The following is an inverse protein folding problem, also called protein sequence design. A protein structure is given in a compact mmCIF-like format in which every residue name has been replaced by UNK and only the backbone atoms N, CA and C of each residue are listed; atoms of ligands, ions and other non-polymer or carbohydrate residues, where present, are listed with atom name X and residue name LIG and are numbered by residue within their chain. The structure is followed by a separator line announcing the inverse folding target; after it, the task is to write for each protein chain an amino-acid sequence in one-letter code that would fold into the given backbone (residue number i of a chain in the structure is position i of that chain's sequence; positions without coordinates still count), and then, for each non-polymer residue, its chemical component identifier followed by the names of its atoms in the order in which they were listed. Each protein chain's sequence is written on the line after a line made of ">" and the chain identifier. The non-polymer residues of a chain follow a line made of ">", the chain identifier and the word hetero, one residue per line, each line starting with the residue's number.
data_IF_466634204618
#
_entry.id   IF_466634204618
#
_cell.length_a   1.000
_cell.length_b   1.000
_cell.length_c   1.000
_cell.angle_alpha   90.00
_cell.angle_beta   90.00
_cell.angle_gamma   90.00
#
_symmetry.space_group_name_H-M   'P 1'
#
loop_
_entity.id
_entity.type
_entity.pdbx_description
1 polymer ?
#
# COMPACT_ATOMS: atom_id res chain seq x y z
N UNK A 1 -66.21 12.93 46.71
CA UNK A 1 -65.60 11.25 46.86
C UNK A 1 -64.95 11.02 45.50
N UNK A 2 -63.32 10.98 45.43
CA UNK A 2 -62.37 10.27 46.80
C UNK A 2 -61.02 10.70 45.91
N UNK A 3 -59.86 11.51 46.59
CA UNK A 3 -59.02 11.02 47.70
C UNK A 3 -58.10 9.89 47.36
N UNK A 4 -56.87 9.86 47.46
CA UNK A 4 -55.71 8.88 47.98
C UNK A 4 -55.68 7.70 46.64
N UNK A 5 -53.75 7.82 46.22
CA UNK A 5 -53.13 7.24 47.27
C UNK A 5 -51.84 8.29 46.89
N UNK A 6 -51.18 8.70 47.35
CA UNK A 6 -49.31 9.00 47.81
C UNK A 6 -48.55 7.99 48.71
N UNK A 7 -47.67 7.24 47.97
CA UNK A 7 -47.13 6.59 48.98
C UNK A 7 -45.63 6.89 47.71
N UNK A 8 -44.87 7.89 48.37
CA UNK A 8 -43.45 7.85 49.07
C UNK A 8 -42.92 6.42 49.94
N UNK A 9 -41.51 6.17 48.88
CA UNK A 9 -40.77 5.45 49.37
C UNK A 9 -39.18 6.21 49.11
N UNK A 10 -39.23 7.41 49.88
CA UNK A 10 -37.85 8.13 50.09
C UNK A 10 -36.87 7.26 51.24
N UNK A 11 -35.82 6.68 50.46
CA UNK A 11 -34.64 6.25 51.29
C UNK A 11 -33.53 6.88 51.46
N UNK A 12 -33.03 7.74 52.47
CA UNK A 12 -32.43 8.67 52.90
C UNK A 12 -30.93 8.25 52.91
N UNK A 13 -30.18 9.00 52.31
CA UNK A 13 -28.43 9.54 52.56
C UNK A 13 -27.84 8.45 53.17
N UNK A 14 -26.89 8.46 52.48
CA UNK A 14 -25.47 7.92 52.94
C UNK A 14 -24.12 8.87 52.26
N UNK A 15 -24.10 9.64 53.22
CA UNK A 15 -23.33 10.94 51.96
C UNK A 15 -21.98 9.90 52.69
N UNK A 16 -21.32 9.96 51.58
CA UNK A 16 -19.69 9.26 51.10
C UNK A 16 -18.84 9.47 50.03
N UNK A 17 -18.25 10.33 50.40
CA UNK A 17 -17.54 10.87 49.37
C UNK A 17 -17.39 10.63 47.56
N UNK A 18 -17.76 12.52 47.30
CA UNK A 18 -17.84 12.57 46.42
C UNK A 18 -15.80 12.52 45.82
N UNK A 19 -15.54 11.07 45.05
CA UNK A 19 -14.25 11.13 44.66
C UNK A 19 -14.89 11.78 43.21
N UNK A 20 -14.75 12.45 43.24
CA UNK A 20 -14.58 12.87 41.50
C UNK A 20 -13.26 12.20 41.64
N UNK A 21 -12.79 11.19 40.99
CA UNK A 21 -11.96 11.01 39.80
C UNK A 21 -12.43 11.35 38.68
N UNK A 22 -11.96 12.30 38.66
CA UNK A 22 -11.48 12.83 37.17
C UNK A 22 -10.63 11.77 36.74
N UNK A 23 -10.58 10.45 36.54
CA UNK A 23 -10.02 9.41 36.00
C UNK A 23 -10.07 10.46 34.45
N UNK A 24 -8.21 11.23 34.18
CA UNK A 24 -8.13 11.30 32.82
C UNK A 24 -8.37 10.52 31.86
N UNK A 25 -9.59 10.94 30.88
CA UNK A 25 -10.11 9.67 30.14
C UNK A 25 -8.53 9.67 29.05
N UNK A 26 -8.33 8.30 29.14
CA UNK A 26 -6.82 7.96 28.07
C UNK A 26 -7.63 8.89 27.16
N UNK A 27 -6.57 9.14 26.09
CA UNK A 27 -7.11 10.03 24.86
C UNK A 27 -7.54 9.02 24.17
N UNK A 28 -8.81 8.79 23.63
CA UNK A 28 -9.40 7.68 23.07
C UNK A 28 -8.52 7.28 21.60
N UNK A 29 -7.67 6.59 21.64
CA UNK A 29 -6.88 6.51 20.76
C UNK A 29 -7.56 5.92 18.81
N UNK A 30 -6.88 6.26 18.19
CA UNK A 30 -7.55 6.44 17.09
C UNK A 30 -7.64 4.52 16.78
N UNK A 31 -9.12 4.71 16.10
CA UNK A 31 -9.30 2.49 15.08
C UNK A 31 -8.12 2.60 14.12
N UNK A 32 -7.43 1.67 14.36
CA UNK A 32 -6.07 1.30 13.77
C UNK A 32 -6.61 -0.15 12.62
N UNK A 33 -6.54 0.64 11.10
CA UNK A 33 -6.83 -0.67 10.46
C UNK A 33 -5.65 -0.68 9.51
N UNK A 34 -5.94 -2.30 9.24
CA UNK A 34 -4.95 -2.52 7.68
C UNK A 34 -6.07 -2.72 6.49
N UNK A 35 -5.79 -3.23 5.36
CA UNK A 35 -6.62 -3.26 4.34
C UNK A 35 -5.70 -4.19 3.23
N UNK A 36 -6.03 -5.40 3.23
CA UNK A 36 -5.64 -6.52 2.14
C UNK A 36 -6.43 -6.90 1.05
N UNK A 37 -5.90 -6.21 -0.18
CA UNK A 37 -6.83 -5.89 -1.57
C UNK A 37 -6.55 -7.06 -2.40
N UNK A 38 -6.87 -7.65 -2.59
CA UNK A 38 -6.81 -9.27 -3.27
C UNK A 38 -7.31 -8.86 -5.01
N UNK A 39 -6.33 -10.13 -5.65
CA UNK A 39 -6.07 -9.82 -6.96
C UNK A 39 -7.16 -10.63 -7.70
N UNK A 40 -6.98 -10.01 -9.03
CA UNK A 40 -7.88 -10.61 -10.17
C UNK A 40 -8.27 -9.61 -11.11
N UNK A 41 -7.71 -9.80 -12.10
CA UNK A 41 -7.72 -8.85 -13.25
C UNK A 41 -8.56 -7.73 -13.76
N UNK A 42 -10.12 -8.47 -13.91
CA UNK A 42 -10.96 -7.44 -14.38
C UNK A 42 -11.53 -7.14 -12.62
N UNK A 43 -11.69 -7.81 -12.00
CA UNK A 43 -11.72 -7.64 -10.24
C UNK A 43 -11.40 -6.22 -9.67
N UNK A 44 -9.80 -5.81 -10.62
CA UNK A 44 -9.45 -4.49 -9.62
C UNK A 44 -10.61 -3.13 -10.20
N UNK A 45 -10.91 -3.15 -11.46
CA UNK A 45 -12.15 -2.28 -11.73
C UNK A 45 -13.54 -2.25 -11.14
N UNK A 46 -13.79 -3.41 -10.28
CA UNK A 46 -15.14 -3.63 -9.47
C UNK A 46 -14.61 -3.33 -8.41
N UNK A 47 -13.63 -3.87 -7.87
CA UNK A 47 -13.07 -3.54 -6.50
C UNK A 47 -12.96 -1.66 -6.49
N UNK A 48 -12.40 -1.33 -7.17
CA UNK A 48 -11.91 0.24 -7.19
C UNK A 48 -13.25 1.33 -6.63
N UNK A 49 -14.02 1.05 -6.92
CA UNK A 49 -15.39 2.15 -6.54
C UNK A 49 -15.85 1.22 -4.88
N UNK A 50 -15.74 0.25 -4.38
CA UNK A 50 -15.89 -0.28 -3.20
C UNK A 50 -14.41 0.30 -2.12
N UNK A 51 -13.29 0.35 -2.74
CA UNK A 51 -11.86 0.74 -2.08
C UNK A 51 -12.34 2.93 -1.87
N UNK A 52 -12.42 3.48 -2.88
CA UNK A 52 -12.64 4.41 -3.00
C UNK A 52 -13.95 4.76 -1.82
N UNK A 53 -14.96 3.65 -1.67
CA UNK A 53 -16.21 4.27 -0.73
C UNK A 53 -15.71 3.99 0.20
N UNK A 54 -15.44 2.63 0.68
CA UNK A 54 -14.52 2.51 2.36
C UNK A 54 -13.43 3.51 2.74
N UNK A 55 -12.79 4.25 1.96
CA UNK A 55 -11.64 5.07 2.34
C UNK A 55 -12.52 6.30 2.34
N UNK A 56 -13.63 6.46 1.97
CA UNK A 56 -14.27 7.73 2.00
C UNK A 56 -15.03 8.11 3.13
N UNK A 57 -15.49 7.36 3.60
CA UNK A 57 -15.93 6.99 4.30
C UNK A 57 -15.69 6.79 5.83
N UNK A 58 -14.36 5.91 6.06
CA UNK A 58 -13.40 6.27 7.04
C UNK A 58 -13.08 7.25 7.25
N UNK A 59 -12.57 8.70 6.50
CA UNK A 59 -12.05 9.49 6.29
C UNK A 59 -13.34 10.37 6.74
N UNK A 60 -14.62 10.37 6.48
CA UNK A 60 -15.47 11.00 6.51
C UNK A 60 -16.59 10.93 8.26
N UNK A 61 -15.88 9.82 8.65
CA UNK A 61 -16.77 9.05 10.09
C UNK A 61 -16.72 9.82 11.20
N UNK A 62 -15.81 10.85 11.31
CA UNK A 62 -15.23 11.54 12.48
C UNK A 62 -16.41 12.80 12.31
N UNK A 63 -16.96 13.09 11.35
CA UNK A 63 -17.58 14.40 10.85
C UNK A 63 -19.28 13.66 10.95
N UNK A 64 -19.57 12.27 10.93
CA UNK A 64 -21.14 11.59 11.20
C UNK A 64 -21.53 12.11 12.63
N UNK A 65 -22.90 12.32 12.65
CA UNK A 65 -23.24 12.14 13.86
C UNK A 65 -23.74 10.83 14.00
N UNK A 66 -23.53 10.27 15.84
CA UNK A 66 -23.51 9.08 16.13
C UNK A 66 -25.45 9.05 16.65
N UNK A 67 -26.85 8.15 16.06
CA UNK A 67 -27.36 8.18 16.83
C UNK A 67 -27.67 7.56 18.13
N UNK A 68 -26.26 7.40 18.53
CA UNK A 68 -26.20 6.66 20.49
C UNK A 68 -25.99 7.73 20.79
N UNK A 69 -25.60 8.62 20.44
CA UNK A 69 -25.22 10.55 21.10
C UNK A 69 -23.20 9.90 21.52
N UNK A 70 -22.52 9.25 20.81
CA UNK A 70 -21.14 8.28 21.14
C UNK A 70 -20.56 9.22 19.92
N UNK A 71 -18.87 9.62 19.52
CA UNK A 71 -18.33 9.89 18.66
C UNK A 71 -17.88 8.26 18.15
N UNK A 72 -17.88 8.47 16.71
CA UNK A 72 -16.75 7.56 16.51
C UNK A 72 -15.38 7.59 16.47
N UNK A 73 -14.47 6.98 16.25
CA UNK A 73 -13.47 6.70 16.94
C UNK A 73 -12.77 7.14 15.71
N UNK A 74 -11.54 8.13 15.44
CA UNK A 74 -10.58 8.69 14.42
C UNK A 74 -10.90 7.43 13.56
N UNK A 75 -10.07 6.83 12.30
CA UNK A 75 -9.67 6.09 11.81
C UNK A 75 -8.09 6.30 11.45
N UNK A 76 -7.63 5.58 11.92
CA UNK A 76 -5.91 5.56 10.94
C UNK A 76 -5.14 4.23 10.53
N UNK A 77 -5.17 4.48 8.99
CA UNK A 77 -4.80 3.66 8.23
C UNK A 77 -3.65 3.21 8.32
N UNK A 78 -3.42 1.85 9.39
CA UNK A 78 -2.22 1.05 9.60
C UNK A 78 -1.20 0.77 8.33
N UNK A 79 -2.07 -0.13 7.44
CA UNK A 79 -0.97 -0.51 6.46
C UNK A 79 -2.18 -0.55 5.08
N UNK A 80 -1.64 -0.91 4.14
CA UNK A 80 -2.44 -1.63 3.09
C UNK A 80 -1.49 -2.25 1.85
N UNK A 81 -2.32 -3.50 1.42
CA UNK A 81 -1.61 -4.61 1.08
C UNK A 81 -2.10 -5.03 -0.26
N UNK A 82 -1.86 -4.96 -1.50
CA UNK A 82 -2.62 -5.53 -2.89
C UNK A 82 -1.39 -7.02 -3.25
N UNK A 83 -2.18 -7.96 -4.14
CA UNK A 83 -1.56 -8.76 -5.10
C UNK A 83 -2.51 -8.48 -6.69
N UNK A 84 -1.53 -8.30 -7.67
CA UNK A 84 -2.42 -8.47 -9.03
C UNK A 84 -2.71 -7.11 -9.45
N UNK A 85 -4.05 -7.21 -10.21
CA UNK A 85 -4.57 -5.91 -9.81
C UNK A 85 -5.09 -5.06 -8.31
N UNK A 86 -5.20 -5.84 -7.21
CA UNK A 86 -5.43 -5.23 -5.86
C UNK A 86 -3.76 -4.88 -5.63
N UNK A 87 -2.65 -4.93 -6.50
CA UNK A 87 -1.62 -4.35 -5.59
C UNK A 87 -2.24 -2.65 -6.61
N UNK A 88 -2.39 -1.92 -7.89
CA UNK A 88 -2.36 -0.93 -8.13
C UNK A 88 -3.27 -0.47 -7.40
N UNK A 89 -4.78 -1.09 -6.97
CA UNK A 89 -6.04 -0.49 -5.75
C UNK A 89 -4.90 -0.37 -4.27
N UNK A 90 -4.40 -0.69 -4.39
CA UNK A 90 -3.26 -0.47 -3.00
C UNK A 90 -2.67 0.82 -2.82
N UNK A 91 -2.07 1.20 -3.88
CA UNK A 91 -1.39 2.34 -4.33
C UNK A 91 -1.99 3.94 -4.72
N UNK A 92 -3.32 3.25 -5.14
CA UNK A 92 -4.62 4.23 -5.30
C UNK A 92 -4.99 5.03 -3.98
N UNK A 93 -5.65 3.48 -3.01
CA UNK A 93 -5.76 3.46 -1.74
C UNK A 93 -4.95 4.51 -0.43
N UNK A 94 -3.69 4.28 -1.12
CA UNK A 94 -2.34 5.19 -0.54
C UNK A 94 -2.45 6.42 -0.88
N UNK A 95 -2.79 7.16 -1.91
CA UNK A 95 -3.22 8.32 -2.24
C UNK A 95 -4.36 8.89 -1.62
N UNK A 96 -5.29 8.34 -1.93
CA UNK A 96 -6.90 8.74 -1.14
C UNK A 96 -6.88 9.06 -0.26
N UNK A 97 -6.46 8.17 0.78
CA UNK A 97 -5.91 8.12 1.80
C UNK A 97 -5.59 9.85 2.09
N UNK A 98 -3.81 9.85 2.12
CA UNK A 98 -3.71 11.25 2.39
C UNK A 98 -3.92 12.52 1.75
N UNK A 99 -4.63 12.60 0.55
CA UNK A 99 -5.36 13.69 -0.03
C UNK A 99 -5.87 14.58 1.26
N UNK A 100 -5.76 16.04 0.84
CA UNK A 100 -6.68 16.81 1.43
C UNK A 100 -8.01 16.63 0.97
N UNK A 101 -9.23 17.12 1.96
CA UNK A 101 -10.37 17.30 1.23
C UNK A 101 -10.39 17.95 0.26
N UNK A 102 -11.29 17.51 -0.96
CA UNK A 102 -11.84 18.57 -2.09
C UNK A 102 -11.73 19.91 -2.08
N UNK A 103 -12.77 20.03 -1.08
CA UNK A 103 -13.03 21.25 -0.43
C UNK A 103 -11.86 22.58 -0.46
N UNK A 104 -10.51 21.60 -0.08
CA UNK A 104 -9.54 22.27 0.71
C UNK A 104 -8.16 22.01 -0.46
N UNK A 105 -8.66 22.01 -2.12
CA UNK A 105 -7.61 21.93 -2.72
C UNK A 105 -6.92 20.70 -2.84
N UNK A 106 -7.81 19.32 -1.81
CA UNK A 106 -7.33 17.99 -2.45
C UNK A 106 -7.98 17.21 -3.96
N UNK A 107 -7.55 15.95 -4.31
CA UNK A 107 -7.94 15.34 -5.13
C UNK A 107 -9.02 15.61 -5.49
N UNK A 108 -10.02 15.36 -6.45
CA UNK A 108 -11.34 14.83 -6.93
C UNK A 108 -11.52 13.53 -6.00
N UNK A 109 -12.91 13.81 -5.58
CA UNK A 109 -13.17 12.57 -4.49
C UNK A 109 -14.96 12.23 -4.04
N UNK A 110 -15.21 12.61 -5.53
CA UNK A 110 -16.51 12.57 -5.97
C UNK A 110 -16.73 10.82 -6.42
N UNK A 111 -18.18 10.25 -6.56
CA UNK A 111 -18.68 9.16 -6.99
C UNK A 111 -18.20 9.05 -9.06
N UNK A 112 -18.26 10.01 -9.38
CA UNK A 112 -18.27 10.59 -10.69
C UNK A 112 -16.88 10.84 -11.65
N UNK A 113 -15.74 11.22 -10.78
CA UNK A 113 -14.76 11.97 -10.31
C UNK A 113 -13.48 11.74 -9.20
N UNK A 114 -12.56 10.49 -9.18
CA UNK A 114 -11.78 10.05 -8.15
C UNK A 114 -10.56 9.38 -8.94
N UNK A 115 -9.64 9.59 -8.36
CA UNK A 115 -8.83 8.49 -8.26
C UNK A 115 -8.44 7.02 -9.18
N UNK A 116 -9.73 6.33 -8.71
CA UNK A 116 -9.73 4.87 -8.72
C UNK A 116 -10.91 4.64 -10.18
N UNK A 117 -11.64 5.94 -10.04
CA UNK A 117 -12.21 5.72 -11.20
C UNK A 117 -11.71 6.11 -12.47
N UNK A 118 -10.74 6.94 -12.41
CA UNK A 118 -10.03 7.87 -13.63
C UNK A 118 -9.05 7.07 -13.77
N UNK A 119 -8.12 5.95 -12.94
CA UNK A 119 -7.35 5.00 -13.56
C UNK A 119 -8.26 3.72 -14.33
N UNK A 120 -8.94 3.38 -13.92
CA UNK A 120 -9.81 2.06 -14.49
C UNK A 120 -11.11 2.19 -15.22
N UNK A 121 -10.99 3.14 -15.37
CA UNK A 121 -12.39 3.63 -16.88
C UNK A 121 -11.59 4.00 -17.89
N UNK A 122 -10.14 4.12 -17.92
CA UNK A 122 -9.32 4.38 -19.03
C UNK A 122 -9.21 3.44 -19.63
N UNK A 123 -9.25 2.21 -19.41
CA UNK A 123 -8.89 1.02 -19.98
C UNK A 123 -9.74 0.69 -21.16
N UNK A 124 -9.65 0.57 -22.12
CA UNK A 124 -10.32 0.25 -23.29
C UNK A 124 -10.27 -1.25 -23.45
N UNK A 125 -11.46 -2.05 -24.06
CA UNK A 125 -11.78 -2.99 -24.79
C UNK A 125 -10.41 -3.63 -25.74
N UNK A 126 -10.45 -2.48 -26.66
CA UNK A 126 -10.15 -2.35 -28.20
C UNK A 126 -8.57 -2.50 -27.87
N UNK A 127 -7.98 -1.48 -27.13
CA UNK A 127 -6.98 -1.23 -26.30
C UNK A 127 -6.69 -2.23 -25.75
N UNK A 128 -7.07 -2.90 -24.98
CA UNK A 128 -6.60 -3.70 -23.84
C UNK A 128 -6.34 -5.32 -24.64
N UNK A 129 -7.28 -5.57 -25.39
CA UNK A 129 -7.40 -6.80 -26.46
C UNK A 129 -7.27 -6.25 -27.65
N UNK A 130 -6.15 -5.85 -28.79
CA UNK A 130 -6.31 -5.73 -30.23
C UNK A 130 -6.75 -6.20 -30.83
N UNK A 131 -7.64 -6.18 -31.81
CA UNK A 131 -8.38 -7.12 -32.91
C UNK A 131 -7.16 -8.25 -34.12
N UNK A 132 -6.16 -7.21 -33.84
CA UNK A 132 -4.92 -8.02 -34.61
C UNK A 132 -4.10 -8.20 -33.93
N UNK A 133 -3.30 -9.62 -34.13
CA UNK A 133 -2.14 -9.79 -33.48
C UNK A 133 -1.09 -9.07 -33.50
N UNK A 134 -0.95 -8.23 -34.51
CA UNK A 134 0.14 -7.29 -35.44
C UNK A 134 -0.19 -5.77 -34.89
N UNK A 135 -1.12 -5.40 -34.13
CA UNK A 135 -1.57 -4.23 -33.66
C UNK A 135 -0.73 -3.32 -32.90
N UNK A 136 -0.10 -2.31 -33.61
CA UNK A 136 0.59 -1.13 -32.67
C UNK A 136 0.58 -1.27 -31.18
N UNK A 137 -0.27 -1.12 -30.93
CA UNK A 137 -1.04 -1.55 -29.08
C UNK A 137 -0.38 -1.83 -28.29
N UNK A 138 0.03 -3.31 -29.34
CA UNK A 138 0.84 -3.86 -28.33
C UNK A 138 2.26 -3.24 -28.32
N UNK A 139 2.68 -3.63 -26.79
CA UNK A 139 3.96 -3.51 -26.37
C UNK A 139 4.92 -4.19 -26.64
N UNK A 140 6.13 -4.22 -26.68
CA UNK A 140 7.28 -5.41 -27.16
C UNK A 140 7.32 -6.53 -25.58
N UNK A 141 6.96 -6.15 -24.49
CA UNK A 141 6.56 -6.79 -23.41
C UNK A 141 5.37 -7.51 -22.90
N UNK A 142 4.20 -6.96 -24.01
CA UNK A 142 2.84 -7.40 -23.97
C UNK A 142 2.96 -8.99 -24.12
N UNK A 143 1.72 -9.64 -23.68
CA UNK A 143 1.21 -10.99 -23.76
C UNK A 143 -0.03 -11.26 -24.90
N UNK A 144 -1.41 -11.63 -24.01
CA UNK A 144 -2.38 -11.54 -24.71
C UNK A 144 -2.69 -10.05 -24.75
N UNK A 145 -2.99 -9.93 -23.58
CA UNK A 145 -3.20 -8.10 -23.31
C UNK A 145 -2.11 -7.12 -23.61
N UNK A 146 -2.72 -5.91 -24.00
CA UNK A 146 -1.63 -4.53 -23.96
C UNK A 146 -2.06 -4.11 -22.51
N UNK A 147 -1.26 -3.64 -22.38
CA UNK A 147 -0.34 -2.33 -21.26
C UNK A 147 -0.70 -1.04 -21.26
N UNK A 148 -1.08 -0.59 -22.48
CA UNK A 148 -0.54 0.96 -22.70
C UNK A 148 -1.58 1.63 -22.26
N UNK A 149 -2.70 1.84 -22.32
CA UNK A 149 -3.56 2.30 -21.72
C UNK A 149 -3.47 2.66 -20.00
N UNK A 150 -3.35 1.07 -19.32
CA UNK A 150 -2.93 1.38 -17.78
C UNK A 150 -1.51 2.15 -18.13
N UNK A 151 0.14 2.19 -18.66
CA UNK A 151 0.76 3.05 -18.78
C UNK A 151 0.67 4.69 -19.05
N UNK A 152 -0.52 4.57 -19.75
CA UNK A 152 -1.12 6.33 -20.27
C UNK A 152 -1.75 6.82 -18.99
N UNK A 153 -2.50 5.76 -18.10
CA UNK A 153 -3.05 6.01 -17.00
C UNK A 153 -2.10 6.26 -16.14
N UNK A 154 -1.01 5.56 -15.73
CA UNK A 154 0.04 5.54 -14.62
C UNK A 154 0.89 6.97 -15.21
N UNK A 155 1.21 7.76 -16.06
CA UNK A 155 1.78 8.59 -16.51
C UNK A 155 0.79 9.88 -15.90
N UNK A 156 -0.57 9.88 -15.71
CA UNK A 156 -1.17 10.73 -15.02
C UNK A 156 -1.48 10.51 -13.59
N UNK A 157 -0.86 9.12 -13.25
CA UNK A 157 -1.00 9.30 -11.30
C UNK A 157 0.17 9.77 -11.63
N UNK A 158 1.06 9.59 -11.68
CA UNK A 158 2.13 10.00 -11.49
C UNK A 158 2.34 11.82 -11.34
N UNK A 159 1.33 12.46 -12.29
CA UNK A 159 1.17 13.73 -12.27
C UNK A 159 0.44 13.84 -10.87
N UNK A 160 -0.16 13.59 -10.71
CA UNK A 160 -0.96 13.50 -9.20
C UNK A 160 -0.46 13.97 -7.73
N UNK A 161 0.89 12.64 -8.22
CA UNK A 161 1.89 12.78 -7.04
C UNK A 161 2.54 13.99 -6.52
N UNK A 162 2.86 14.90 -7.45
CA UNK A 162 3.62 15.75 -7.51
C UNK A 162 2.56 17.10 -7.53
N UNK A 163 1.14 17.00 -7.37
CA UNK A 163 0.51 18.11 -6.47
C UNK A 163 0.15 18.37 -5.49
N UNK A 164 0.89 19.27 -4.89
CA UNK A 164 0.16 19.81 -2.92
C UNK A 164 -1.09 20.02 -2.85
N UNK A 165 -1.55 18.58 -3.12
CA UNK A 165 -2.81 18.30 -2.71
C UNK A 165 -3.29 17.66 -1.99
N UNK A 166 -2.35 16.94 -0.79
CA UNK A 166 -1.87 15.95 -0.18
C UNK A 166 -1.75 16.43 1.55
N UNK A 167 -1.92 16.01 2.66
CA UNK A 167 -2.22 16.42 4.04
C UNK A 167 -0.40 15.95 4.25
N UNK A 168 0.13 16.93 4.48
CA UNK A 168 2.01 16.77 5.25
C UNK A 168 1.58 16.18 6.57
N UNK A 169 2.89 15.12 6.32
CA UNK A 169 3.12 14.30 7.31
C UNK A 169 2.35 13.40 6.95
N UNK A 170 1.56 13.12 6.36
CA UNK A 170 0.95 11.86 6.35
C UNK A 170 1.74 10.83 5.70
N UNK A 171 1.39 9.28 5.95
CA UNK A 171 2.30 8.12 5.68
C UNK A 171 1.43 6.95 5.57
N UNK A 172 1.70 6.31 5.13
CA UNK A 172 0.98 4.75 4.96
C UNK A 172 1.49 3.66 4.35
N UNK A 173 1.87 3.08 4.92
CA UNK A 173 2.76 1.10 4.71
C UNK A 173 1.96 1.26 3.61
N UNK A 174 2.50 0.67 2.36
CA UNK A 174 1.99 -0.03 1.34
C UNK A 174 2.94 -1.39 1.10
N UNK A 175 2.10 -2.23 0.35
CA UNK A 175 2.70 -3.46 -0.29
C UNK A 175 2.56 -3.87 -1.16
N UNK A 176 3.29 -4.77 -2.06
CA UNK A 176 2.78 -5.56 -3.02
C UNK A 176 3.16 -6.99 -3.44
N UNK A 177 2.59 -8.14 -3.33
CA UNK A 177 3.22 -9.16 -3.44
C UNK A 177 3.77 -9.53 -5.26
N UNK A 178 4.33 -10.01 -4.94
CA UNK A 178 5.19 -10.42 -6.60
C UNK A 178 5.38 -11.88 -6.81
N UNK A 179 5.48 -12.47 -7.77
CA UNK A 179 5.89 -14.02 -7.88
C UNK A 179 7.04 -14.11 -8.94
N UNK A 180 7.90 -14.69 -8.49
CA UNK A 180 9.52 -14.88 -9.36
C UNK A 180 9.02 -16.03 -9.91
N UNK A 181 9.47 -15.87 -11.39
CA UNK A 181 9.07 -16.99 -12.61
C UNK A 181 10.07 -18.16 -12.54
N UNK A 182 10.89 -17.91 -11.38
CA UNK A 182 12.38 -19.05 -11.42
C UNK A 182 12.22 -19.10 -9.86
N UNK A 183 11.98 -20.21 -9.66
CA UNK A 183 12.02 -20.61 -7.88
C UNK A 183 13.32 -20.03 -7.60
N UNK A 184 13.51 -19.40 -6.27
CA UNK A 184 14.72 -18.86 -5.19
C UNK A 184 15.25 -20.30 -4.27
N UNK A 185 15.88 -20.77 -4.50
CA UNK A 185 16.52 -22.01 -3.65
C UNK A 185 16.86 -20.61 -2.06
N UNK A 186 16.30 -21.04 -1.25
CA UNK A 186 16.16 -20.31 0.48
C UNK A 186 17.20 -20.98 1.09
N UNK A 187 17.68 -20.84 2.25
CA UNK A 187 17.87 -21.86 3.35
C UNK A 187 17.23 -21.60 4.63
N UNK A 188 15.98 -21.91 4.90
CA UNK A 188 15.57 -21.70 6.19
C UNK A 188 15.56 -22.23 7.65
N UNK A 189 16.51 -22.37 8.73
CA UNK A 189 16.52 -23.34 9.64
C UNK A 189 17.37 -24.56 9.29
N UNK A 190 17.93 -24.70 8.29
CA UNK A 190 19.16 -25.38 7.58
C UNK A 190 18.02 -26.19 6.13
N UNK A 191 16.70 -26.02 5.86
CA UNK A 191 15.91 -26.66 5.36
C UNK A 191 16.45 -25.80 3.77
N UNK A 192 16.82 -26.46 2.88
CA UNK A 192 16.16 -26.00 1.50
C UNK A 192 14.97 -25.74 0.91
N UNK A 193 14.75 -24.86 0.88
CA UNK A 193 13.47 -24.49 1.06
C UNK A 193 13.31 -23.51 -0.88
N UNK A 194 11.98 -23.86 -1.90
CA UNK A 194 12.34 -23.59 -3.28
C UNK A 194 10.95 -22.32 -2.88
N UNK A 195 11.75 -21.21 -3.05
CA UNK A 195 10.72 -19.79 -2.73
C UNK A 195 10.50 -19.35 -4.14
N UNK A 196 8.88 -18.74 -4.35
CA UNK A 196 8.38 -17.77 -5.69
C UNK A 196 7.60 -16.86 -4.98
N UNK A 197 7.14 -16.94 -3.53
CA UNK A 197 6.98 -15.66 -3.31
C UNK A 197 7.62 -14.71 -2.49
N UNK A 198 7.80 -13.57 -3.46
CA UNK A 198 8.06 -12.42 -2.88
C UNK A 198 7.33 -10.95 -2.75
N UNK A 199 7.62 -10.07 -1.82
CA UNK A 199 6.69 -8.89 -1.91
C UNK A 199 7.77 -7.65 -1.87
N UNK A 200 7.51 -6.45 -2.57
CA UNK A 200 7.60 -5.01 -2.49
C UNK A 200 7.34 -3.93 -1.43
N UNK A 201 7.80 -4.17 -0.11
CA UNK A 201 7.58 -2.94 0.80
C UNK A 201 7.63 -1.17 0.21
N UNK A 202 6.65 -0.40 0.32
CA UNK A 202 7.11 0.60 -0.06
C UNK A 202 6.26 1.74 0.98
N UNK A 203 6.57 2.78 1.17
CA UNK A 203 5.36 3.97 2.08
C UNK A 203 5.07 4.56 1.25
N UNK A 204 3.88 5.25 1.21
CA UNK A 204 3.91 6.52 0.94
C UNK A 204 3.79 7.66 1.74
N UNK A 205 4.68 8.64 1.79
CA UNK A 205 5.24 9.90 2.42
C UNK A 205 4.45 11.09 1.92
N UNK A 206 4.19 11.96 2.70
CA UNK A 206 3.84 13.51 2.37
C UNK A 206 5.27 14.29 2.79
N UNK A 207 5.57 15.17 1.76
CA UNK A 207 6.42 16.01 1.72
C UNK A 207 5.83 17.33 2.46
N UNK A 208 6.82 18.10 2.85
CA UNK A 208 6.80 19.32 3.67
C UNK A 208 5.95 20.28 2.51
N UNK A 209 6.66 19.99 1.50
CA UNK A 209 5.48 20.99 0.22
C UNK A 209 4.73 20.34 -0.10
N UNK A 210 3.58 19.60 0.25
CA UNK A 210 2.45 18.82 0.37
C UNK A 210 1.86 18.15 -0.88
N UNK A 211 3.69 17.35 -1.75
CA UNK A 211 3.42 16.06 -2.86
C UNK A 211 3.98 15.04 -2.26
N UNK A 212 3.63 14.22 -3.03
CA UNK A 212 4.15 12.78 -2.51
C UNK A 212 5.22 11.89 -2.89
N UNK A 213 5.89 11.45 -2.10
CA UNK A 213 7.43 10.75 -2.28
C UNK A 213 7.39 9.16 -1.65
N UNK A 214 7.85 8.24 -2.23
CA UNK A 214 8.20 6.72 -1.76
C UNK A 214 9.16 6.72 -1.59
N UNK A 215 9.30 5.60 -0.08
CA UNK A 215 10.93 5.24 -0.06
C UNK A 215 10.20 4.16 1.28
N UNK A 216 11.41 3.03 1.47
CA UNK A 216 11.05 2.02 2.55
C UNK A 216 12.51 1.98 3.23
N UNK A 217 12.53 2.44 4.91
CA UNK A 217 13.43 2.11 5.38
C UNK A 217 13.36 0.83 6.60
N UNK A 218 13.98 -0.04 6.05
CA UNK A 218 14.28 -1.47 6.99
C UNK A 218 14.19 -0.95 8.61
N UNK A 219 14.70 -0.02 9.01
CA UNK A 219 15.24 0.20 10.14
C UNK A 219 13.74 0.72 10.85
N UNK A 220 13.02 1.42 10.05
CA UNK A 220 11.47 1.54 10.83
C UNK A 220 10.65 0.09 10.89
N UNK A 221 11.23 -0.67 10.71
CA UNK A 221 10.49 -1.80 11.00
C UNK A 221 10.96 -3.30 11.69
N UNK A 222 11.40 -3.06 12.77
CA UNK A 222 12.49 -4.01 13.16
C UNK A 222 11.64 -5.02 13.68
N UNK A 223 12.40 -6.26 13.34
CA UNK A 223 11.31 -7.29 13.24
C UNK A 223 11.41 -7.86 11.69
N UNK A 224 11.60 -6.98 10.86
CA UNK A 224 10.78 -7.65 9.66
C UNK A 224 12.12 -7.72 8.46
N UNK A 225 13.00 -9.22 9.04
CA UNK A 225 13.78 -9.99 8.49
C UNK A 225 13.25 -10.95 7.72
N UNK A 226 12.91 -11.08 6.46
CA UNK A 226 12.65 -12.06 5.40
C UNK A 226 13.49 -11.74 4.40
N UNK A 227 13.88 -12.89 3.77
CA UNK A 227 14.20 -13.24 2.58
C UNK A 227 13.00 -13.05 1.82
N UNK A 228 12.14 -13.30 2.00
CA UNK A 228 11.72 -12.82 0.23
C UNK A 228 10.73 -11.50 0.54
N UNK A 229 11.47 -10.61 1.36
CA UNK A 229 11.30 -8.66 0.75
C UNK A 229 12.41 -8.79 -0.06
N UNK A 230 11.93 -7.79 -0.63
CA UNK A 230 12.59 -7.15 -1.83
C UNK A 230 12.56 -5.31 -1.81
N UNK A 231 13.66 -4.97 -2.39
CA UNK A 231 13.49 -3.54 -2.03
C UNK A 231 14.34 -2.93 -3.41
N UNK A 232 13.11 -1.68 -4.11
CA UNK A 232 13.87 -1.41 -4.99
C UNK A 232 15.13 -0.50 -5.40
N UNK A 233 16.07 -0.86 -6.03
CA UNK A 233 17.05 -0.27 -5.95
C UNK A 233 17.11 1.39 -6.81
N UNK A 234 17.77 1.96 -5.97
CA UNK A 234 17.58 3.88 -6.55
C UNK A 234 19.18 4.44 -7.32
N UNK A 235 19.50 5.34 -8.28
CA UNK A 235 20.30 5.97 -8.63
C UNK A 235 21.33 6.29 -7.19
N UNK A 236 22.45 6.37 -7.46
CA UNK A 236 23.58 5.94 -6.47
C UNK A 236 23.50 7.67 -5.79
N UNK A 237 23.19 8.82 -6.78
CA UNK A 237 23.04 10.55 -6.29
C UNK A 237 21.58 10.43 -5.24
N UNK A 238 21.03 9.45 -5.35
CA UNK A 238 19.07 9.90 -5.07
C UNK A 238 19.41 9.35 -3.28
N UNK A 239 18.29 9.59 -2.25
CA UNK A 239 18.36 9.56 -1.11
C UNK A 239 18.38 8.03 -0.52
N UNK A 240 19.42 7.54 0.36
CA UNK A 240 19.02 6.63 0.75
C UNK A 240 17.24 5.72 1.33
N UNK A 241 16.84 4.42 0.81
CA UNK A 241 15.92 4.01 0.26
C UNK A 241 14.55 4.90 0.05
N UNK A 242 15.01 5.41 -0.82
CA UNK A 242 14.29 6.64 -2.12
C UNK A 242 13.47 5.43 -3.22
N UNK A 243 12.60 5.42 -3.07
CA UNK A 243 11.84 4.86 -4.86
C UNK A 243 11.36 5.81 -5.71
N UNK A 244 11.94 5.92 -6.98
CA UNK A 244 11.27 6.48 -7.75
C UNK A 244 9.86 6.31 -8.24
N UNK A 245 9.31 7.26 -9.07
CA UNK A 245 8.06 7.24 -9.42
C UNK A 245 7.72 5.90 -10.61
N UNK A 246 8.92 5.87 -11.41
CA UNK A 246 8.96 4.85 -12.21
C UNK A 246 9.09 3.47 -11.64
N UNK A 247 9.66 3.46 -10.41
CA UNK A 247 9.86 2.27 -9.69
C UNK A 247 8.66 2.10 -9.10
N UNK A 248 7.63 2.59 -8.69
CA UNK A 248 6.40 2.53 -8.12
C UNK A 248 5.49 2.10 -9.10
N UNK A 249 5.61 2.22 -10.11
CA UNK A 249 4.62 2.13 -11.55
C UNK A 249 5.16 0.56 -11.59
N UNK A 250 6.71 0.08 -11.94
CA UNK A 250 7.04 -0.94 -12.43
C UNK A 250 6.86 -2.19 -11.33
N UNK A 251 6.58 -1.51 -9.75
CA UNK A 251 6.05 -1.92 -8.92
C UNK A 251 4.67 -3.42 -9.27
N UNK A 252 3.65 -2.04 -9.81
CA UNK A 252 2.58 -2.23 -10.13
C UNK A 252 2.03 -3.19 -11.39
N UNK A 253 3.39 -3.11 -12.22
CA UNK A 253 2.99 -3.91 -13.50
C UNK A 253 3.59 -4.95 -13.48
N UNK A 254 4.64 -5.03 -12.17
CA UNK A 254 5.23 -6.47 -11.67
C UNK A 254 3.93 -7.15 -11.16
N UNK A 255 3.64 -6.62 -10.04
CA UNK A 255 2.60 -7.24 -9.18
C UNK A 255 1.04 -7.73 -10.28
N UNK A 256 0.99 -7.03 -11.09
CA UNK A 256 -0.07 -7.19 -12.51
C UNK A 256 0.30 -7.98 -13.76
N UNK A 257 1.26 -8.75 -13.48
CA UNK A 257 1.65 -9.40 -14.50
C UNK A 257 0.94 -10.96 -14.39
N UNK A 258 -0.12 -10.82 -14.82
CA UNK A 258 -1.10 -12.09 -15.04
C UNK A 258 -0.91 -13.38 -15.72
N UNK A 259 -0.08 -14.23 -15.19
CA UNK A 259 0.50 -15.27 -16.37
C UNK A 259 -0.33 -15.56 -17.36
N UNK A 260 -0.08 -15.64 -18.51
CA UNK A 260 -0.69 -15.53 -20.11
C UNK A 260 -1.33 -14.40 -20.99
N UNK A 261 -2.10 -13.51 -19.54
CA UNK A 261 -3.14 -12.70 -19.63
C UNK A 261 -1.94 -11.46 -20.48
N UNK A 262 -1.08 -10.78 -19.04
CA UNK A 262 -0.03 -9.36 -19.43
C UNK A 262 1.76 -10.44 -19.54
N UNK A 263 1.98 -9.84 -19.47
CA UNK A 263 3.85 -10.66 -20.34
C UNK A 263 4.49 -10.53 -18.56
N UNK A 264 5.72 -11.10 -18.42
CA UNK A 264 6.45 -11.30 -17.63
C UNK A 264 7.35 -10.02 -17.18
N UNK A 265 7.76 -9.64 -16.29
CA UNK A 265 8.43 -8.00 -16.29
C UNK A 265 9.58 -8.84 -15.28
N UNK A 266 10.71 -8.11 -16.19
CA UNK A 266 11.94 -8.02 -15.81
C UNK A 266 12.36 -7.16 -14.66
N UNK A 267 12.88 -7.27 -13.37
CA UNK A 267 12.96 -6.42 -12.35
C UNK A 267 14.38 -6.65 -11.91
N UNK A 268 14.92 -5.03 -11.66
CA UNK A 268 16.60 -5.02 -11.20
C UNK A 268 15.85 -4.67 -9.25
N UNK A 269 16.28 -5.99 -8.65
CA UNK A 269 16.07 -5.63 -7.21
C UNK A 269 16.84 -5.69 -6.28
N UNK A 270 17.06 -5.29 -4.80
CA UNK A 270 17.84 -5.91 -3.97
C UNK A 270 17.14 -6.62 -2.72
N UNK A 271 17.97 -7.73 -3.04
CA UNK A 271 17.52 -8.57 -2.21
C UNK A 271 18.45 -8.84 -0.55
N UNK A 272 18.19 -9.16 0.01
CA UNK A 272 18.97 -9.60 1.69
C UNK A 272 20.35 -10.53 1.51
N UNK A 273 21.68 -9.47 1.85
CA UNK A 273 22.82 -10.37 1.21
C UNK A 273 22.47 -11.79 2.69
N UNK A 274 22.76 -12.94 2.41
CA UNK A 274 22.55 -13.75 3.22
C UNK A 274 24.60 -14.26 3.54
N UNK A 275 24.96 -14.84 4.54
CA UNK A 275 26.14 -15.51 5.12
C UNK A 275 26.70 -16.75 3.93
N UNK A 276 25.81 -17.04 3.03
CA UNK A 276 26.43 -17.96 2.09
C UNK A 276 26.79 -17.62 0.93
N UNK A 277 26.19 -16.26 0.61
CA UNK A 277 26.78 -15.28 -0.18
C UNK A 277 28.00 -14.88 -0.67
N UNK A 278 28.85 -15.86 -0.88
CA UNK A 278 30.74 -16.06 -1.36
C UNK A 278 30.75 -14.95 -2.30
N UNK A 279 31.20 -13.71 -2.18
CA UNK A 279 31.27 -12.42 -2.54
C UNK A 279 32.31 -12.46 -3.48
N UNK A 280 31.98 -13.19 -5.13
CA UNK A 280 33.50 -12.68 -6.47
C UNK A 280 32.98 -11.59 -6.22
N UNK A 281 34.11 -10.59 -5.78
CA UNK A 281 34.06 -9.02 -6.34
C UNK A 281 34.82 -9.13 -7.70
N UNK A 282 33.49 -8.65 -8.54
CA UNK A 282 33.91 -8.08 -9.91
C UNK A 282 34.84 -6.74 -10.31
N UNK A 283 35.69 -6.49 -10.20
CA UNK A 283 36.38 -5.47 -10.25
C UNK A 283 35.70 -4.14 -10.19
N UNK A 284 35.75 -3.39 -9.83
CA UNK A 284 34.83 -1.88 -9.72
C UNK A 284 35.30 -1.34 -10.98
N UNK A 285 34.48 -1.19 -12.00
CA UNK A 285 34.56 -0.11 -12.89
C UNK A 285 34.23 1.48 -12.06
N UNK A 286 34.41 2.32 -13.10
CA UNK A 286 34.32 3.37 -12.93
C UNK A 286 32.73 3.36 -12.83
N UNK A 287 32.04 3.95 -11.76
CA UNK A 287 30.60 3.98 -11.16
C UNK A 287 29.93 5.32 -11.86
N UNK A 288 28.85 5.58 -11.97
CA UNK A 288 28.64 6.58 -12.57
C UNK A 288 27.09 7.11 -11.64
N UNK A 289 27.25 8.10 -11.36
CA UNK A 289 25.82 8.41 -10.38
C UNK A 289 24.83 8.13 -10.67
N UNK A 290 24.35 7.44 -11.81
CA UNK A 290 23.09 6.79 -12.04
C UNK A 290 23.50 5.74 -12.16
N UNK A 291 23.99 4.75 -11.52
CA UNK A 291 24.13 3.63 -11.51
C UNK A 291 23.37 3.32 -10.16
N UNK A 292 22.32 2.47 -10.30
CA UNK A 292 21.77 1.41 -9.74
C UNK A 292 22.39 1.05 -8.33
N UNK A 293 22.27 1.14 -7.77
CA UNK A 293 22.62 1.23 -6.34
C UNK A 293 21.96 0.30 -4.53
N UNK A 294 22.18 -1.16 -4.07
CA UNK A 294 21.43 -1.64 -3.28
C UNK A 294 21.79 -0.62 -1.23
N UNK A 295 20.99 -0.46 -0.54
CA UNK A 295 21.42 -0.03 0.57
C UNK A 295 22.05 -1.39 1.35
N UNK A 296 23.04 -1.34 2.44
CA UNK A 296 24.05 -1.58 2.68
C UNK A 296 23.08 -2.66 3.72
N UNK A 297 24.21 -4.56 3.31
CA UNK A 297 23.38 -5.65 3.47
C UNK A 297 22.16 -6.41 2.80
N UNK A 298 22.25 -5.10 1.21
CA UNK A 298 21.70 -5.65 0.16
C UNK A 298 22.16 -6.12 -1.22
N UNK A 299 22.07 -7.17 -2.14
CA UNK A 299 22.53 -7.13 -2.92
C UNK A 299 22.25 -7.02 -4.40
N UNK A 300 22.23 -6.40 -5.27
CA UNK A 300 21.73 -6.23 -6.61
C UNK A 300 21.55 -7.32 -7.58
N UNK A 301 19.87 -7.76 -7.29
CA UNK A 301 19.91 -8.97 -8.53
C UNK A 301 19.04 -8.62 -9.81
N UNK A 302 18.84 -9.64 -10.41
CA UNK A 302 17.86 -9.37 -11.52
C UNK A 302 17.09 -10.66 -11.50
N UNK A 303 15.62 -10.54 -11.95
CA UNK A 303 14.94 -11.77 -12.20
C UNK A 303 13.41 -11.40 -13.29
N UNK A 304 13.17 -12.37 -13.94
CA UNK A 304 11.59 -12.13 -14.33
C UNK A 304 10.75 -12.44 -13.40
N UNK A 305 9.69 -11.90 -12.84
CA UNK A 305 8.73 -11.88 -12.10
C UNK A 305 7.35 -11.65 -13.02
N UNK A 306 5.96 -12.69 -12.48
CA UNK A 306 4.66 -12.63 -12.89
C UNK A 306 3.74 -12.02 -11.65
N UNK A 307 2.60 -11.97 -12.04
CA UNK A 307 1.56 -11.99 -10.91
C UNK A 307 1.89 -12.43 -9.50
N UNK A 308 1.61 -10.95 -8.59
CA UNK A 308 1.43 -11.31 -7.29
C UNK A 308 0.35 -12.17 -6.46
N UNK A 309 -0.28 -12.35 -7.37
CA UNK A 309 -1.70 -13.17 -6.93
C UNK A 309 -1.37 -14.89 -7.09
N UNK A 310 -0.74 -15.17 -8.06
CA UNK A 310 -0.33 -16.70 -8.14
C UNK A 310 -0.38 -17.24 -6.80
N UNK A 311 0.19 -16.94 -6.00
CA UNK A 311 0.98 -17.28 -4.74
C UNK A 311 0.31 -16.93 -3.09
N UNK A 312 -0.19 -15.44 -3.46
CA UNK A 312 -0.28 -15.06 -2.55
C UNK A 312 -1.73 -13.96 -2.80
N UNK A 313 -2.36 -14.43 -3.50
CA UNK A 313 -3.59 -13.40 -3.80
C UNK A 313 -4.40 -12.94 -2.83
N UNK A 314 -4.29 -12.70 -1.72
CA UNK A 314 -5.24 -11.98 -0.31
C UNK A 314 -3.84 -11.76 0.51
N UNK A 315 -3.22 -10.67 -0.09
CA UNK A 315 -1.70 -10.38 1.06
C UNK A 315 -2.10 -9.76 2.34
N UNK A 316 -3.11 -10.21 3.20
CA UNK A 316 -3.39 -10.70 4.99
C UNK A 316 -2.19 -10.26 5.37
N UNK A 317 -1.02 -11.07 5.40
CA UNK A 317 -0.06 -11.31 6.22
C UNK A 317 0.88 -9.93 5.96
N UNK A 318 1.05 -9.57 4.94
CA UNK A 318 1.74 -8.32 4.55
C UNK A 318 0.84 -7.41 4.87
N UNK A 319 -0.29 -7.16 4.78
CA UNK A 319 -0.89 -5.99 5.19
C UNK A 319 -0.57 -5.43 7.19
N UNK A 320 -0.76 -7.23 7.50
CA UNK A 320 -0.99 -7.38 9.08
C UNK A 320 0.92 -6.72 9.44
N UNK A 321 1.45 -7.47 9.14
CA UNK A 321 3.18 -6.77 9.43
C UNK A 321 4.00 -5.89 8.87
N UNK A 322 3.06 -5.21 7.77
CA UNK A 322 3.78 -3.57 7.84
C UNK A 322 2.76 -2.72 8.89
N UNK A 323 2.34 -3.05 9.80
CA UNK A 323 1.21 -2.32 10.58
C UNK A 323 1.90 -2.67 11.88
N UNK A 324 2.16 -3.76 12.19
CA UNK A 324 2.50 -4.39 13.44
C UNK A 324 3.87 -4.87 13.67
N UNK A 325 4.66 -4.30 12.90
CA UNK A 325 6.34 -4.56 12.49
C UNK A 325 6.43 -2.62 12.80
N UNK A 326 6.07 -2.04 12.21
CA UNK A 326 6.75 -0.65 12.05
C UNK A 326 6.99 0.23 13.78
N UNK A 327 8.04 0.38 13.83
CA UNK A 327 8.09 1.27 15.50
C UNK A 327 7.36 2.24 15.90
N UNK A 328 6.58 2.34 15.49
CA UNK A 328 5.47 3.22 15.79
C UNK A 328 3.94 2.84 16.05
N UNK A 329 4.14 1.03 15.71
CA UNK A 329 2.95 0.24 16.27
C UNK A 329 2.64 -0.13 17.73
N UNK A 330 4.24 0.23 18.16
CA UNK A 330 4.20 -0.05 19.68
C UNK A 330 3.28 1.27 20.64
N UNK A 331 3.14 2.11 20.23
CA UNK A 331 2.77 3.43 20.53
C UNK A 331 0.70 3.60 20.67
N UNK A 332 0.54 2.40 19.91
CA UNK A 332 -1.06 2.68 19.99
C UNK A 332 -1.53 1.42 20.11
N UNK A 333 -1.38 0.17 20.50
CA UNK A 333 -1.97 -0.98 20.24
C UNK A 333 -3.42 -1.39 20.28
#
# INVERSE_FOLDING_TARGET
>A
MNRLLVTILTVVIGAGLLSASAGAQDPVGNLRISIAISGGASKGAYEAGLNWAILKLARESENLPSPSGGQLRPVELASIAGASAGGINSILSGLTWCSLPEAEGGLASRIDSNVFRDTWLRVDINALLPPWPDSEIYLPDDALFSRRDYLDSAADLREQWHKKAYRVGCRVPLGVTVTRVEPQELTIGGIEVKNQRFYIPFELRVQQDGTVAYSFDPAEYPGLYDPAMILMPRPRNEPEFSISDENIIKAAVTTSAFPTAFGRTRLQFCRLELLSDSISQEPRSEQSDTDLVCPDGYILDETEFADGGLFDNLPLGLARILAEAHIGASKNP
#
